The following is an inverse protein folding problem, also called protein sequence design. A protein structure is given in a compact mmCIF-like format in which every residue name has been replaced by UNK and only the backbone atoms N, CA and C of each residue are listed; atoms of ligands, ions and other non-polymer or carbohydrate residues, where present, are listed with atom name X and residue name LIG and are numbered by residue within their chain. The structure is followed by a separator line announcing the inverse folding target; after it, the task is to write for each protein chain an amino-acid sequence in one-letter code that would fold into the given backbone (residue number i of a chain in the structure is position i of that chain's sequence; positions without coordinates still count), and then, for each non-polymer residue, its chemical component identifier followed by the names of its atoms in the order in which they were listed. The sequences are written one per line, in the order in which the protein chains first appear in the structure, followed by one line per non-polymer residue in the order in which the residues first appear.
data_IF_994298556408
#
_entry.id   IF_994298556408
#
_cell.length_a   1.000
_cell.length_b   1.000
_cell.length_c   1.000
_cell.angle_alpha   90.00
_cell.angle_beta   90.00
_cell.angle_gamma   90.00
#
_symmetry.space_group_name_H-M   'P 1'
#
loop_
_entity.id
_entity.type
_entity.pdbx_description
1 polymer ?
#
# COMPACT_ATOMS: atom_id res chain seq x y z
N UNK A 1 -17.07 18.63 7.76
CA UNK A 1 -16.47 16.99 7.08
C UNK A 1 -15.06 17.10 6.99
N UNK A 2 -14.42 16.58 7.57
CA UNK A 2 -12.73 16.37 6.81
C UNK A 2 -12.67 15.59 5.78
N UNK A 3 -12.37 17.07 4.41
CA UNK A 3 -11.63 16.63 3.58
C UNK A 3 -10.93 15.66 3.52
N UNK A 4 -10.88 14.61 2.39
CA UNK A 4 -9.89 13.71 1.91
C UNK A 4 -9.18 13.99 1.96
N UNK A 5 -7.38 13.41 2.22
CA UNK A 5 -5.89 13.79 1.91
C UNK A 5 -6.12 14.34 0.54
N UNK A 6 -5.39 14.90 -0.44
CA UNK A 6 -4.87 14.48 -1.78
C UNK A 6 -4.31 13.34 -2.06
N UNK A 7 -3.66 12.91 -1.39
CA UNK A 7 -3.18 11.57 -1.69
C UNK A 7 -4.17 10.41 -1.74
N UNK A 8 -5.78 10.17 -0.71
CA UNK A 8 -6.45 9.66 -0.73
C UNK A 8 -7.09 10.31 -1.83
N UNK A 9 -7.45 11.51 -2.87
CA UNK A 9 -8.28 12.04 -4.23
C UNK A 9 -7.56 11.78 -4.85
N UNK A 10 -6.56 11.62 -5.22
CA UNK A 10 -5.41 10.92 -6.71
C UNK A 10 -5.90 9.41 -6.48
N UNK A 11 -5.51 8.52 -5.47
CA UNK A 11 -5.85 7.30 -5.76
C UNK A 11 -6.94 6.81 -5.63
N UNK A 12 -7.85 7.01 -5.16
CA UNK A 12 -9.05 6.89 -5.86
C UNK A 12 -9.58 6.93 -6.58
N UNK A 13 -9.11 8.39 -7.28
CA UNK A 13 -9.32 8.83 -8.86
C UNK A 13 -8.84 7.79 -9.27
N UNK A 14 -8.05 7.43 -9.38
CA UNK A 14 -7.25 6.47 -9.97
C UNK A 14 -7.93 4.79 -10.19
N UNK A 15 -7.91 4.04 -9.08
CA UNK A 15 -8.65 3.36 -8.81
C UNK A 15 -10.13 3.22 -9.07
N UNK A 16 -10.57 4.68 -9.20
CA UNK A 16 -12.24 4.54 -9.95
C UNK A 16 -12.10 4.50 -11.72
N UNK A 17 -11.19 4.96 -11.65
CA UNK A 17 -10.87 5.64 -13.32
C UNK A 17 -10.27 4.41 -14.02
N UNK A 18 -10.02 3.71 -14.00
CA UNK A 18 -9.20 2.45 -14.21
C UNK A 18 -9.89 1.06 -13.77
N UNK A 19 -10.51 1.63 -12.68
CA UNK A 19 -11.53 0.00 -12.20
C UNK A 19 -10.37 -0.86 -11.25
N UNK A 20 -9.28 -0.58 -10.41
CA UNK A 20 -8.85 -1.30 -10.15
C UNK A 20 -9.06 -2.18 -8.65
N UNK A 21 -8.70 -3.01 -8.18
CA UNK A 21 -9.41 -3.84 -7.63
C UNK A 21 -8.79 -4.23 -6.70
N UNK A 22 -7.17 -4.25 -6.92
CA UNK A 22 -6.09 -4.71 -5.40
C UNK A 22 -5.09 -3.47 -5.57
N UNK A 23 -5.32 -3.34 -3.90
CA UNK A 23 -4.16 -2.31 -3.37
C UNK A 23 -3.31 -2.67 -2.41
N UNK A 24 -2.00 -2.27 -2.64
CA UNK A 24 -1.06 -2.14 -1.38
C UNK A 24 -0.70 -1.34 -0.99
N UNK A 25 -0.13 -0.85 0.68
CA UNK A 25 0.33 0.08 1.23
C UNK A 25 1.38 -0.14 1.93
N UNK A 26 2.38 0.75 1.11
CA UNK A 26 3.92 0.18 2.30
C UNK A 26 4.01 1.34 2.98
N UNK A 27 3.83 1.28 4.48
CA UNK A 27 3.84 2.69 5.42
C UNK A 27 3.06 3.21 5.70
N UNK A 28 1.70 2.34 6.17
CA UNK A 28 0.39 2.68 6.62
C UNK A 28 0.05 3.66 7.96
N UNK A 29 1.15 3.83 8.64
CA UNK A 29 1.33 4.08 9.71
C UNK A 29 0.18 4.53 10.61
N UNK A 30 -0.96 5.68 10.94
CA UNK A 30 -1.92 5.49 11.25
C UNK A 30 -3.24 5.00 10.59
N UNK A 31 -3.39 5.09 9.30
CA UNK A 31 -4.34 4.49 8.27
C UNK A 31 -5.14 5.74 7.75
N UNK A 32 -4.60 6.95 7.92
CA UNK A 32 -5.06 7.75 7.24
C UNK A 32 -5.51 7.83 6.06
N UNK A 33 -4.42 7.31 5.12
CA UNK A 33 -4.60 7.14 3.71
C UNK A 33 -5.04 5.95 3.21
N UNK A 34 -4.96 4.52 3.79
CA UNK A 34 -5.41 3.34 3.64
C UNK A 34 -7.13 2.96 3.90
N UNK A 35 -7.29 3.75 5.23
CA UNK A 35 -8.61 3.35 5.46
C UNK A 35 -9.99 3.64 4.86
N UNK A 36 -9.12 5.43 3.94
CA UNK A 36 -9.97 5.64 3.41
C UNK A 36 -10.12 5.41 1.87
N UNK A 37 -9.32 4.78 1.45
CA UNK A 37 -9.25 3.76 0.10
C UNK A 37 -10.19 2.85 -0.69
N UNK A 38 -10.82 3.21 -1.65
CA UNK A 38 -12.31 2.10 -2.02
C UNK A 38 -11.59 1.45 -3.23
N UNK A 39 -11.27 0.16 -2.83
CA UNK A 39 -10.89 -1.16 -4.16
C UNK A 39 -11.58 -2.25 -3.06
N UNK A 40 -11.71 -3.23 -4.02
CA UNK A 40 -11.73 -4.49 -3.58
C UNK A 40 -11.46 -5.07 -2.45
N UNK A 41 -10.16 -5.19 -2.15
CA UNK A 41 -9.21 -5.77 -1.61
C UNK A 41 -8.12 -4.93 -1.50
N UNK A 42 -7.12 -4.72 -0.45
CA UNK A 42 -6.50 -3.90 0.19
C UNK A 42 -6.01 -4.49 1.22
N UNK A 43 -4.20 -4.17 0.83
CA UNK A 43 -3.02 -5.19 1.95
C UNK A 43 -1.98 -3.78 2.20
N UNK A 44 -2.21 -4.09 3.77
CA UNK A 44 -1.62 -3.11 4.34
C UNK A 44 -0.11 -3.29 5.16
N UNK A 45 0.81 -2.89 4.76
CA UNK A 45 2.13 -2.82 5.61
C UNK A 45 2.67 -1.97 6.24
N UNK A 46 3.07 -2.22 7.88
CA UNK A 46 4.19 -1.17 8.41
C UNK A 46 4.68 -2.29 9.96
N UNK A 47 5.92 -1.55 10.08
CA UNK A 47 6.60 -1.84 11.23
C UNK A 47 5.81 -2.01 12.43
N UNK A 48 4.84 -1.10 12.51
CA UNK A 48 4.07 -0.75 13.87
C UNK A 48 2.94 -0.12 13.42
N UNK A 49 1.60 -0.31 13.25
CA UNK A 49 0.51 0.18 13.35
C UNK A 49 -0.23 1.01 13.66
N UNK A 50 -0.13 1.86 14.42
CA UNK A 50 -0.75 3.44 15.06
C UNK A 50 -2.31 3.55 15.38
N UNK A 51 -2.55 2.74 14.84
CA UNK A 51 -4.10 2.58 15.56
C UNK A 51 -4.59 1.24 15.59
N UNK A 52 -6.09 1.16 16.06
CA UNK A 52 -6.40 -0.67 16.35
C UNK A 52 -6.84 -0.90 14.59
N UNK A 53 -5.95 -1.59 14.23
CA UNK A 53 -6.19 -2.07 13.31
C UNK A 53 -7.03 -3.42 12.96
N UNK A 54 -7.07 -4.34 13.45
CA UNK A 54 -7.51 -5.68 14.39
C UNK A 54 -9.80 -5.08 14.22
N UNK A 55 -9.95 -4.33 14.09
CA UNK A 55 -11.21 -3.41 14.23
C UNK A 55 -11.67 -3.19 12.42
N UNK A 56 -10.94 -3.52 11.81
CA UNK A 56 -10.93 -3.03 9.84
C UNK A 56 -10.90 -4.23 9.40
N UNK A 57 -10.08 -5.31 10.29
CA UNK A 57 -9.88 -6.55 9.63
C UNK A 57 -10.97 -7.62 9.21
N UNK A 58 -11.29 -7.67 7.81
CA UNK A 58 -12.38 -8.49 7.05
C UNK A 58 -11.78 -9.13 5.95
N UNK A 59 -12.73 -9.61 5.07
CA UNK A 59 -12.56 -10.23 4.20
C UNK A 59 -11.85 -9.41 2.54
N UNK A 60 -12.02 -7.90 2.95
CA UNK A 60 -11.64 -7.14 1.92
C UNK A 60 -9.78 -6.72 2.45
N UNK A 61 -9.61 -6.67 3.71
CA UNK A 61 -8.57 -5.73 4.32
C UNK A 61 -7.39 -6.55 5.20
N UNK A 62 -6.42 -7.12 4.68
CA UNK A 62 -5.66 -7.50 4.95
C UNK A 62 -4.41 -6.41 5.56
N UNK A 63 -4.12 -6.95 6.95
CA UNK A 63 -3.29 -6.36 7.96
C UNK A 63 -1.76 -6.95 8.77
N UNK A 64 -0.38 -6.77 7.52
CA UNK A 64 0.77 -7.39 7.70
C UNK A 64 1.41 -6.35 9.22
N UNK A 65 1.54 -6.25 10.26
CA UNK A 65 2.49 -5.60 11.20
C UNK A 65 3.87 -5.94 10.98
N UNK A 66 4.67 -5.91 10.09
CA UNK A 66 5.82 -5.89 10.14
C UNK A 66 6.83 -4.94 8.75
N UNK A 67 8.05 -5.31 8.86
CA UNK A 67 8.82 -4.29 7.58
C UNK A 67 8.58 -4.88 6.82
N UNK A 68 8.83 -3.66 5.28
CA UNK A 68 8.48 -4.24 4.14
C UNK A 68 9.41 -5.25 3.30
N UNK A 69 10.87 -5.07 3.83
CA UNK A 69 11.75 -6.44 3.68
C UNK A 69 10.84 -7.49 3.95
N UNK A 70 10.60 -7.98 5.79
CA UNK A 70 9.84 -8.83 5.75
C UNK A 70 8.30 -9.02 4.84
N UNK A 71 8.14 -8.55 4.99
CA UNK A 71 6.48 -8.69 3.42
C UNK A 71 7.07 -9.07 2.65
N UNK A 72 7.83 -8.49 1.66
CA UNK A 72 8.52 -8.91 0.53
C UNK A 72 9.16 -10.32 0.23
N UNK A 73 10.06 -10.60 1.78
CA UNK A 73 10.82 -12.11 1.57
C UNK A 73 9.97 -13.27 1.63
N UNK A 74 10.41 -14.24 1.96
CA UNK A 74 9.54 -15.71 1.74
C UNK A 74 8.58 -15.73 2.77
N UNK A 75 8.53 -15.00 3.84
CA UNK A 75 6.96 -15.02 4.55
C UNK A 75 5.80 -14.88 3.94
N UNK A 76 5.67 -14.06 2.96
CA UNK A 76 4.61 -13.92 2.04
C UNK A 76 5.02 -14.35 0.87
N UNK A 77 5.77 -15.71 0.68
CA UNK A 77 5.56 -16.50 -0.30
C UNK A 77 4.50 -17.04 -1.08
N UNK A 78 3.52 -17.63 -0.84
CA UNK A 78 2.69 -18.05 -0.86
C UNK A 78 1.58 -16.93 -0.87
N UNK A 79 1.28 -16.06 -0.52
CA UNK A 79 0.54 -14.66 -0.98
C UNK A 79 0.78 -14.43 -2.45
N UNK A 80 0.00 -15.36 -3.22
CA UNK A 80 -0.49 -15.68 -4.76
C UNK A 80 -1.44 -14.07 -5.42
N UNK A 81 -1.51 -13.27 -5.01
CA UNK A 81 -1.94 -11.74 -4.97
C UNK A 81 -1.21 -10.93 -5.77
N UNK A 82 -1.39 -10.47 -7.02
CA UNK A 82 -0.92 -9.72 -8.07
C UNK A 82 -1.72 -8.09 -7.77
N UNK A 83 -1.01 -7.13 -7.91
CA UNK A 83 -1.41 -5.90 -7.03
C UNK A 83 -1.54 -5.20 -8.50
N UNK A 84 -2.87 -4.41 -8.46
CA UNK A 84 -3.16 -3.50 -9.26
C UNK A 84 -2.93 -2.14 -9.10
N UNK A 85 -2.71 -1.48 -7.99
CA UNK A 85 -2.13 -0.31 -7.47
C UNK A 85 -1.07 -0.74 -6.36
N UNK A 86 -0.10 -0.62 -6.22
CA UNK A 86 1.11 -0.23 -4.93
C UNK A 86 1.93 1.32 -4.75
N UNK A 87 1.29 1.55 -3.43
CA UNK A 87 1.69 2.57 -2.57
C UNK A 87 2.92 2.63 -2.32
N UNK A 88 4.25 3.36 -2.10
CA UNK A 88 5.05 3.24 -1.36
C UNK A 88 5.26 4.85 -0.68
N UNK A 89 5.07 4.41 0.82
CA UNK A 89 4.97 5.68 1.50
C UNK A 89 5.54 5.37 2.90
N UNK A 90 6.80 4.40 2.87
CA UNK A 90 7.83 4.00 3.68
C UNK A 90 8.62 4.87 4.46
N UNK A 91 10.22 4.69 4.42
CA UNK A 91 10.73 5.10 4.91
C UNK A 91 11.38 6.30 4.51
N UNK A 92 11.21 6.84 3.18
CA UNK A 92 11.34 8.15 2.41
C UNK A 92 12.84 7.95 2.02
N UNK A 93 13.45 6.88 2.20
CA UNK A 93 15.28 7.16 1.91
C UNK A 93 14.90 6.53 0.70
N UNK A 94 15.58 6.93 -0.48
CA UNK A 94 15.93 7.01 -1.73
C UNK A 94 16.14 4.90 -1.60
N UNK A 95 17.66 4.79 -0.96
CA UNK A 95 17.14 3.39 -1.07
C UNK A 95 16.45 2.13 -0.76
N UNK A 96 15.73 2.81 0.24
CA UNK A 96 14.34 1.70 0.76
C UNK A 96 13.83 2.01 -0.34
N UNK A 97 13.00 2.58 -0.57
CA UNK A 97 11.87 3.11 -1.67
C UNK A 97 12.45 2.51 -2.71
N UNK A 98 13.36 2.24 -3.23
CA UNK A 98 14.16 1.44 -4.35
C UNK A 98 14.14 0.24 -4.06
N UNK A 99 14.50 -0.57 -3.17
CA UNK A 99 14.35 -1.82 -2.64
C UNK A 99 13.23 -2.51 -2.22
N UNK A 100 12.41 -1.61 -2.20
CA UNK A 100 10.52 -2.12 -2.04
C UNK A 100 10.03 -1.85 -3.50
N UNK A 101 10.20 -0.67 -4.02
CA UNK A 101 9.59 -1.16 -5.97
C UNK A 101 10.50 -2.30 -6.33
N UNK A 102 11.88 -2.72 -6.43
CA UNK A 102 12.31 -3.97 -6.96
C UNK A 102 11.70 -4.85 -6.41
N UNK A 103 11.33 -4.99 -5.14
CA UNK A 103 10.97 -6.12 -4.82
C UNK A 103 9.25 -6.77 -4.92
N UNK A 104 8.54 -5.12 -4.91
CA UNK A 104 7.69 -5.71 -5.22
C UNK A 104 6.94 -5.76 -6.96
N UNK A 105 7.91 -5.98 -7.31
CA UNK A 105 7.50 -6.59 -8.80
C UNK A 105 7.03 -7.85 -9.14
N UNK A 106 7.88 -9.04 -7.71
CA UNK A 106 7.12 -9.83 -8.06
C UNK A 106 5.83 -10.27 -7.48
N UNK A 107 4.70 -9.03 -6.86
CA UNK A 107 4.21 -9.08 -6.77
C UNK A 107 2.67 -8.13 -7.59
N UNK A 108 3.38 -7.90 -9.21
CA UNK A 108 2.68 -6.92 -9.94
C UNK A 108 2.24 -8.06 -11.22
N UNK A 109 1.79 -7.17 -11.76
CA UNK A 109 1.18 -7.48 -13.33
C UNK A 109 1.60 -6.58 -14.10
N UNK A 110 1.32 -6.86 -16.07
CA UNK A 110 2.13 -5.66 -16.77
C UNK A 110 1.33 -4.46 -16.55
N UNK A 111 -0.03 -4.39 -15.99
CA UNK A 111 -0.48 -3.08 -15.92
C UNK A 111 -0.62 -2.23 -14.42
N UNK A 112 -0.25 -3.31 -13.13
CA UNK A 112 0.39 -2.84 -12.15
C UNK A 112 0.70 -1.12 -12.30
N UNK A 113 0.39 -0.65 -11.24
CA UNK A 113 0.43 1.19 -11.38
C UNK A 113 1.63 1.57 -9.74
N UNK A 114 2.45 1.98 -9.69
CA UNK A 114 2.98 2.26 -8.56
C UNK A 114 2.86 3.79 -8.53
N UNK A 115 2.74 4.02 -7.29
CA UNK A 115 2.94 5.41 -6.49
C UNK A 115 4.52 5.48 -5.42
N UNK A 116 4.88 6.28 -5.68
CA UNK A 116 5.51 6.44 -4.88
C UNK A 116 5.68 8.23 -3.92
N UNK A 117 5.51 7.60 -2.60
CA UNK A 117 5.18 8.96 -1.83
C UNK A 117 6.93 9.84 -1.90
N UNK A 118 6.69 11.21 -1.55
CA UNK A 118 8.06 12.23 -1.02
C UNK A 118 9.46 12.03 -1.84
N UNK A 119 9.20 11.91 -2.91
CA UNK A 119 10.03 12.31 -4.17
C UNK A 119 10.56 13.38 -4.58
N UNK A 120 10.38 14.27 -3.80
CA UNK A 120 10.67 15.80 -3.89
C UNK A 120 11.34 16.51 -2.59
N UNK A 121 13.09 16.23 -2.78
CA UNK A 121 13.29 16.67 -1.76
C UNK A 121 13.58 17.62 -0.98
N UNK A 122 13.56 18.03 0.20
CA UNK A 122 13.66 19.22 1.10
C UNK A 122 14.92 19.70 1.46
#
# INVERSE_FOLDING_TARGET
MKHPSASVRRINYLIGHLKLRSYLEVGVARGDTFLEINTDKKYAVDPKFKFEFEKYKDQKQSFFEMPSDDFFSDHCFNLNEKFDLIFLDGLHTFEQTLRDFCSSLRFSHDETIWLLDDTVPT
#
